data_IF_272446551825
#
_entry.id   IF_272446551825
#
_cell.length_a   1.000
_cell.length_b   1.000
_cell.length_c   1.000
_cell.angle_alpha   90.00
_cell.angle_beta   90.00
_cell.angle_gamma   90.00
#
_symmetry.space_group_name_H-M   'P 1'
#
loop_
_entity.id
_entity.type
_entity.pdbx_description
1 polymer ?
#
# COMPACT_ATOMS: atom_id res chain seq x y z
N UNK A 1 6.01 -6.12 64.62
CA UNK A 1 5.07 -7.64 64.05
C UNK A 1 4.38 -6.30 62.63
N UNK A 2 5.48 -6.23 61.47
CA UNK A 2 6.19 -7.37 60.50
C UNK A 2 4.87 -7.30 58.97
N UNK A 3 4.92 -6.40 58.68
CA UNK A 3 4.93 -6.82 57.38
C UNK A 3 3.78 -7.87 56.36
N UNK A 4 3.52 -7.82 55.23
CA UNK A 4 3.91 -7.23 53.81
C UNK A 4 3.12 -6.61 52.79
N UNK A 5 3.94 -5.34 52.65
CA UNK A 5 3.69 -5.30 50.96
C UNK A 5 3.15 -6.18 49.94
N UNK A 6 2.27 -5.77 49.22
CA UNK A 6 1.99 -6.69 48.09
C UNK A 6 1.74 -5.41 47.07
N UNK A 7 2.56 -5.35 46.25
CA UNK A 7 3.12 -4.85 45.05
C UNK A 7 2.20 -5.59 43.92
N UNK A 8 1.44 -5.03 43.65
CA UNK A 8 0.69 -5.72 42.61
C UNK A 8 1.64 -5.44 41.25
N UNK A 9 2.05 -6.19 40.56
CA UNK A 9 2.67 -6.04 39.02
C UNK A 9 2.20 -5.54 37.96
N UNK A 10 1.74 -4.74 37.53
CA UNK A 10 0.81 -4.12 36.45
C UNK A 10 2.28 -4.23 35.14
N UNK A 11 1.49 -5.90 34.69
CA UNK A 11 2.28 -6.06 33.18
C UNK A 11 1.71 -5.63 32.04
N UNK A 12 2.43 -4.71 31.44
CA UNK A 12 2.19 -3.60 30.29
C UNK A 12 2.16 -5.20 29.15
N UNK A 13 1.04 -5.46 28.57
CA UNK A 13 1.22 -6.48 27.73
C UNK A 13 1.49 -5.46 26.08
N UNK A 14 2.91 -5.52 25.69
CA UNK A 14 3.26 -4.35 24.47
C UNK A 14 3.09 -5.49 23.38
N UNK A 15 1.57 -5.36 22.78
CA UNK A 15 1.57 -6.20 21.55
C UNK A 15 2.34 -5.56 20.63
N UNK A 16 2.94 -6.83 19.70
CA UNK A 16 4.05 -6.32 19.16
C UNK A 16 3.05 -6.04 17.63
N UNK A 17 2.61 -5.36 17.05
CA UNK A 17 1.93 -5.29 15.84
C UNK A 17 3.25 -6.13 14.82
N UNK A 18 2.62 -7.24 14.30
CA UNK A 18 2.78 -8.09 13.24
C UNK A 18 2.92 -6.62 12.19
N UNK A 19 4.49 -6.27 11.26
CA UNK A 19 4.15 -5.34 10.36
C UNK A 19 3.63 -6.60 9.47
N UNK A 20 2.63 -6.31 8.92
CA UNK A 20 1.77 -6.47 7.91
C UNK A 20 2.99 -6.49 6.62
N UNK A 21 2.72 -6.43 5.77
CA UNK A 21 3.49 -6.91 4.42
C UNK A 21 3.04 -6.25 3.76
N UNK A 22 2.72 -5.54 3.32
CA UNK A 22 2.43 -4.56 2.13
C UNK A 22 2.67 -4.47 0.94
N UNK A 23 1.52 -4.58 0.13
CA UNK A 23 1.83 -4.69 -1.21
C UNK A 23 1.92 -3.28 -1.98
N UNK A 24 2.88 -2.51 -2.49
CA UNK A 24 3.01 -1.34 -3.20
C UNK A 24 3.31 -2.07 -4.66
N UNK A 25 2.16 -1.72 -5.11
CA UNK A 25 2.27 -2.10 -6.98
C UNK A 25 2.08 -0.53 -7.52
N UNK A 26 3.39 -0.25 -8.36
CA UNK A 26 3.97 0.94 -9.17
C UNK A 26 3.00 0.97 -10.57
N UNK A 27 2.13 1.64 -11.20
CA UNK A 27 1.88 1.41 -12.11
C UNK A 27 2.01 2.74 -13.53
N UNK A 28 1.45 2.51 -14.13
CA UNK A 28 1.08 3.62 -15.27
C UNK A 28 -0.31 3.22 -15.99
N UNK A 29 -1.22 4.18 -16.30
CA UNK A 29 -2.31 4.98 -16.43
C UNK A 29 -2.60 5.67 -17.33
N UNK A 30 -3.56 5.70 -18.28
CA UNK A 30 -4.41 6.88 -19.21
C UNK A 30 -5.76 6.90 -19.44
N UNK A 31 -6.10 8.00 -19.15
CA UNK A 31 -7.54 8.65 -19.39
C UNK A 31 -7.65 8.82 -21.50
N UNK A 32 -8.33 8.60 -21.59
CA UNK A 32 -8.41 9.24 -23.20
C UNK A 32 -9.61 10.27 -23.32
N UNK A 33 -9.81 11.00 -24.43
CA UNK A 33 -10.86 12.71 -24.40
C UNK A 33 -10.71 13.11 -23.35
N UNK A 34 -9.95 13.85 -23.09
CA UNK A 34 -8.33 14.36 -22.99
C UNK A 34 -7.50 13.37 -22.56
N UNK A 35 -6.39 13.15 -23.66
CA UNK A 35 -5.69 12.26 -23.03
C UNK A 35 -4.93 12.55 -22.27
N UNK A 36 -4.91 12.30 -20.73
CA UNK A 36 -4.11 12.21 -19.74
C UNK A 36 -2.96 11.22 -19.53
N UNK A 37 -1.61 11.49 -18.69
CA UNK A 37 -1.28 10.26 -18.26
C UNK A 37 -0.66 10.41 -16.95
N UNK A 38 -0.46 9.18 -16.16
CA UNK A 38 -0.38 9.10 -15.21
C UNK A 38 0.63 7.94 -14.62
N UNK A 39 1.45 7.74 -13.75
CA UNK A 39 2.01 7.26 -13.09
C UNK A 39 1.44 7.13 -11.47
N UNK A 40 1.59 6.05 -10.95
CA UNK A 40 0.74 5.99 -9.69
C UNK A 40 1.28 4.88 -8.66
N UNK A 41 1.38 5.02 -7.41
CA UNK A 41 1.24 4.07 -6.72
C UNK A 41 0.64 3.62 -5.27
N UNK A 42 -0.32 1.81 -5.86
CA UNK A 42 -1.27 1.62 -5.10
C UNK A 42 -1.19 0.79 -3.64
N UNK A 43 -1.78 1.09 -2.74
CA UNK A 43 -1.14 -0.36 -1.59
C UNK A 43 -2.58 -1.60 -2.17
N UNK A 44 -1.67 -2.85 -2.33
CA UNK A 44 -3.06 -3.68 -2.99
C UNK A 44 -3.44 -4.39 -1.24
N UNK A 45 -4.26 -4.52 -1.18
CA UNK A 45 -5.44 -5.50 -0.39
C UNK A 45 -4.97 -6.82 -0.22
N UNK A 46 -3.67 -6.98 0.10
CA UNK A 46 -2.73 -8.55 0.61
C UNK A 46 -1.68 -8.38 1.38
N UNK A 47 -1.35 -9.40 1.94
CA UNK A 47 -0.20 -9.83 2.95
C UNK A 47 1.26 -9.83 2.31
N UNK A 48 1.31 -9.75 1.70
CA UNK A 48 2.54 -10.34 0.27
C UNK A 48 2.18 -9.65 -0.98
N UNK A 49 3.16 -9.42 -1.79
CA UNK A 49 3.14 -8.99 -3.43
C UNK A 49 2.36 -10.31 -4.18
N UNK A 50 1.50 -10.48 -4.85
CA UNK A 50 0.89 -11.56 -5.81
C UNK A 50 1.70 -11.28 -6.87
N UNK A 51 1.42 -12.21 -8.21
CA UNK A 51 1.72 -11.90 -9.03
C UNK A 51 1.26 -11.16 -9.74
N UNK A 52 1.99 -10.08 -10.96
CA UNK A 52 2.04 -9.28 -11.64
C UNK A 52 0.62 -8.91 -12.06
N UNK A 53 0.18 -10.36 -13.10
CA UNK A 53 -1.19 -10.04 -13.18
C UNK A 53 -2.33 -10.25 -12.24
N UNK A 54 -2.19 -10.81 -11.25
CA UNK A 54 -3.69 -10.45 -10.59
C UNK A 54 -3.48 -9.18 -9.40
N UNK A 55 -2.05 -8.61 -9.50
CA UNK A 55 -1.88 -7.14 -9.38
C UNK A 55 -2.15 -6.17 -10.25
N UNK A 56 -2.46 -6.69 -11.60
CA UNK A 56 -3.16 -5.76 -12.83
C UNK A 56 -4.41 -5.91 -12.33
N UNK A 57 -5.08 -6.86 -12.66
CA UNK A 57 -6.43 -7.32 -12.73
C UNK A 57 -6.97 -6.11 -11.52
N UNK A 58 -6.33 -5.95 -10.16
CA UNK A 58 -6.80 -5.44 -9.03
C UNK A 58 -6.93 -3.89 -9.08
N UNK A 59 -5.83 -3.78 -9.65
CA UNK A 59 -5.68 -1.97 -10.34
C UNK A 59 -6.82 -1.88 -11.44
N UNK A 60 -6.79 -2.38 -12.23
CA UNK A 60 -7.95 -2.50 -13.09
C UNK A 60 -8.96 -2.13 -12.99
N UNK A 61 -9.37 -2.87 -11.98
CA UNK A 61 -11.25 -2.54 -11.45
C UNK A 61 -11.19 -1.35 -10.57
N UNK A 62 -10.09 -0.58 -9.86
CA UNK A 62 -9.99 0.34 -8.94
C UNK A 62 -9.68 1.36 -10.35
N UNK A 63 -9.28 1.57 -11.04
CA UNK A 63 -8.77 2.52 -11.94
C UNK A 63 -10.22 2.87 -13.02
N UNK A 64 -10.52 1.98 -13.26
CA UNK A 64 -11.47 1.41 -14.49
C UNK A 64 -12.81 2.59 -13.42
N UNK A 65 -13.26 2.62 -12.65
CA UNK A 65 -14.21 3.31 -11.50
C UNK A 65 -13.77 4.93 -11.58
N UNK A 66 -13.16 5.22 -12.18
CA UNK A 66 -12.20 6.35 -12.04
C UNK A 66 -11.86 7.04 -13.74
N UNK A 67 -12.37 6.41 -14.29
CA UNK A 67 -12.32 6.72 -15.87
C UNK A 67 -10.64 6.30 -16.47
N UNK A 68 -9.91 5.54 -15.38
CA UNK A 68 -8.22 5.58 -15.72
C UNK A 68 -8.22 4.29 -16.70
N UNK A 69 -7.71 3.77 -17.32
CA UNK A 69 -6.96 2.46 -18.13
C UNK A 69 -5.80 1.87 -17.92
N UNK A 70 -5.63 1.11 -17.05
CA UNK A 70 -3.57 0.73 -16.63
C UNK A 70 -3.37 0.51 -17.89
N UNK A 71 -2.11 0.71 -18.10
CA UNK A 71 -1.40 0.52 -19.13
C UNK A 71 -0.27 -0.80 -19.11
N UNK A 72 0.29 -0.42 -17.54
CA UNK A 72 1.19 -1.74 -17.00
C UNK A 72 1.45 -1.43 -16.14
N UNK A 73 1.54 -2.24 -15.02
CA UNK A 73 2.33 -2.82 -13.82
C UNK A 73 3.90 -3.02 -14.31
N UNK A 74 4.70 -1.31 -13.39
CA UNK A 74 5.95 -1.22 -13.49
C UNK A 74 6.75 -2.46 -12.58
N UNK A 75 6.64 -2.41 -11.39
CA UNK A 75 6.94 -2.71 -10.33
C UNK A 75 5.77 -2.92 -8.87
N UNK A 76 6.02 -3.99 -8.13
CA UNK A 76 5.94 -4.42 -6.81
C UNK A 76 6.89 -4.74 -6.06
N UNK A 77 6.26 -4.09 -4.43
CA UNK A 77 7.58 -4.49 -3.79
C UNK A 77 6.44 -4.32 -2.26
N UNK A 78 6.95 -5.10 -1.59
CA UNK A 78 7.24 -5.43 -0.25
C UNK A 78 7.50 -4.15 0.67
N UNK A 79 8.62 -3.13 0.52
CA UNK A 79 8.93 -1.98 0.62
C UNK A 79 8.23 -0.92 0.49
N UNK A 80 7.93 0.16 1.35
CA UNK A 80 7.43 1.19 1.52
C UNK A 80 8.20 2.41 0.37
N UNK A 81 7.41 2.94 -0.84
CA UNK A 81 8.30 3.66 -1.69
C UNK A 81 9.29 4.74 -1.31
N UNK A 82 10.35 5.05 -1.85
CA UNK A 82 11.26 6.04 -1.81
C UNK A 82 10.44 7.51 -1.71
N UNK A 83 10.65 8.15 -1.33
CA UNK A 83 10.35 9.91 -1.27
C UNK A 83 10.26 10.27 -2.77
N UNK A 84 11.11 9.97 -3.77
CA UNK A 84 11.14 10.06 -5.18
C UNK A 84 10.30 9.73 -5.64
N UNK A 85 9.98 8.28 -5.29
CA UNK A 85 8.75 7.08 -6.23
C UNK A 85 7.21 8.19 -5.49
N UNK A 86 7.33 8.39 -4.67
CA UNK A 86 6.39 8.74 -4.15
C UNK A 86 6.24 10.68 -4.30
N UNK A 87 6.81 11.52 -4.33
CA UNK A 87 6.82 12.62 -5.38
C UNK A 87 6.46 12.63 -6.57
N UNK A 88 6.93 11.79 -7.48
CA UNK A 88 6.90 11.37 -8.99
C UNK A 88 5.26 11.01 -8.72
N UNK A 89 4.66 9.94 -8.20
CA UNK A 89 3.45 9.67 -8.18
C UNK A 89 2.39 10.97 -7.99
N UNK A 90 2.71 11.92 -7.11
CA UNK A 90 1.63 12.80 -6.72
C UNK A 90 0.43 12.31 -6.70
N UNK A 91 -0.24 13.48 -6.83
CA UNK A 91 -1.92 12.71 -6.20
C UNK A 91 -2.16 11.96 -6.57
N UNK A 92 -1.67 10.71 -7.06
CA UNK A 92 -1.64 9.66 -7.48
C UNK A 92 -1.25 8.56 -6.09
N UNK A 93 -0.74 8.83 -5.45
CA UNK A 93 0.13 7.93 -4.78
C UNK A 93 -1.23 7.39 -3.40
N UNK A 94 -1.04 6.04 -3.42
CA UNK A 94 -2.14 6.10 -2.61
C UNK A 94 -3.60 6.21 -3.03
N UNK A 95 -3.96 6.48 -3.83
CA UNK A 95 -5.15 6.90 -4.38
C UNK A 95 -6.48 6.04 -5.02
N UNK A 96 -5.83 5.50 -5.63
CA UNK A 96 -6.60 4.30 -6.40
C UNK A 96 -6.34 3.20 -6.11
#
# INVERSE_FOLDING_TARGET
MNTPLLALSFSLALGASAAQAECYAEYKAKQDDPLRLQYGIALLPTDTCPSKNTAAAQLEIRLDRNGWTLLSVVALSEQPPSEEKKKNAGEFYLRY
#
